data_IF_276897144770
#
_entry.id   IF_276897144770
#
_cell.length_a   1.000
_cell.length_b   1.000
_cell.length_c   1.000
_cell.angle_alpha   90.00
_cell.angle_beta   90.00
_cell.angle_gamma   90.00
#
_symmetry.space_group_name_H-M   'P 1'
#
loop_
_entity.id
_entity.type
_entity.pdbx_description
1 polymer ?
#
# COMPACT_ATOMS: atom_id res chain seq x y z
N UNK A 1 4.46 0.15 -27.96
CA UNK A 1 5.07 -1.08 -26.78
C UNK A 1 5.61 -1.95 -27.59
N UNK A 2 6.67 -2.25 -28.00
CA UNK A 2 7.19 -3.14 -28.95
C UNK A 2 8.25 -4.01 -28.25
N UNK A 3 8.11 -3.77 -27.23
CA UNK A 3 9.31 -5.03 -26.14
C UNK A 3 8.39 -5.82 -25.08
N UNK A 4 7.67 -6.66 -25.41
CA UNK A 4 6.54 -7.22 -24.21
C UNK A 4 6.67 -9.08 -25.21
N UNK A 5 6.77 -9.88 -24.88
CA UNK A 5 6.70 -11.29 -25.30
C UNK A 5 5.48 -11.31 -25.59
N UNK A 6 5.33 -12.51 -26.32
CA UNK A 6 3.98 -13.01 -26.48
C UNK A 6 3.38 -14.09 -25.53
N UNK A 7 2.36 -13.76 -25.31
CA UNK A 7 1.68 -13.78 -24.07
C UNK A 7 1.96 -13.13 -22.36
N UNK A 8 2.53 -11.82 -22.59
CA UNK A 8 3.27 -10.92 -21.57
C UNK A 8 1.49 -10.43 -21.19
N UNK A 9 1.32 -10.09 -19.70
CA UNK A 9 0.43 -9.35 -19.33
C UNK A 9 0.94 -8.19 -18.77
N UNK A 10 0.57 -6.93 -19.05
CA UNK A 10 1.57 -5.75 -18.40
C UNK A 10 -0.08 -4.80 -17.69
N UNK A 11 -0.26 -4.98 -16.65
CA UNK A 11 -1.00 -3.59 -15.80
C UNK A 11 -0.62 -2.51 -15.44
N UNK A 12 -1.44 -1.15 -15.23
CA UNK A 12 -0.86 0.21 -14.49
C UNK A 12 -2.09 -0.30 -13.28
N UNK A 13 -1.29 -0.28 -11.54
CA UNK A 13 -1.57 -0.21 -10.67
C UNK A 13 -2.08 0.77 -10.09
N UNK A 14 -3.29 1.12 -9.70
CA UNK A 14 -3.78 2.31 -8.66
C UNK A 14 -3.89 1.74 -7.47
N UNK A 15 -3.53 2.40 -6.02
CA UNK A 15 -3.13 1.42 -4.83
C UNK A 15 -4.51 2.17 -3.78
N UNK A 16 -5.76 1.63 -3.75
CA UNK A 16 -6.20 2.47 -2.31
C UNK A 16 -5.56 2.10 -0.95
N UNK A 17 -5.93 2.48 0.31
CA UNK A 17 -5.53 2.32 1.35
C UNK A 17 -7.20 2.57 2.13
N UNK A 18 -7.54 1.39 2.55
CA UNK A 18 -8.90 1.42 3.11
C UNK A 18 -8.76 0.91 4.76
N UNK A 19 -9.11 1.36 6.12
CA UNK A 19 -9.01 1.42 7.80
C UNK A 19 -10.49 0.50 7.39
N UNK A 20 -10.07 -0.23 8.29
CA UNK A 20 -11.55 -1.07 8.89
C UNK A 20 -10.99 -2.14 10.30
N UNK A 21 -11.97 -1.78 11.25
CA UNK A 21 -11.42 -1.98 12.69
C UNK A 21 -10.12 -1.92 12.81
N UNK A 22 -9.20 -0.31 12.65
CA UNK A 22 -7.72 -0.54 12.52
C UNK A 22 -6.84 -1.44 12.30
N UNK A 23 -7.42 -1.69 11.09
CA UNK A 23 -6.55 -3.22 9.82
C UNK A 23 -6.44 -1.83 8.72
N UNK A 24 -5.85 -2.09 7.79
CA UNK A 24 -5.54 -1.29 6.67
C UNK A 24 -5.69 -2.80 5.48
N UNK A 25 -6.60 -2.40 4.90
CA UNK A 25 -6.40 -3.07 3.53
C UNK A 25 -6.11 -2.22 2.64
N UNK A 26 -5.16 -2.92 1.97
CA UNK A 26 -5.06 -2.21 0.36
C UNK A 26 -5.86 -2.72 -0.53
N UNK A 27 -6.12 -2.02 -1.94
CA UNK A 27 -6.90 -2.84 -2.82
C UNK A 27 -6.16 -2.07 -4.01
N UNK A 28 -5.69 -3.09 -5.08
CA UNK A 28 -4.93 -2.63 -6.00
C UNK A 28 -6.04 -2.68 -7.55
N UNK A 29 -5.88 -1.85 -8.05
CA UNK A 29 -6.81 -1.50 -8.93
C UNK A 29 -5.76 -1.55 -10.08
N UNK A 30 -5.79 -3.21 -11.12
CA UNK A 30 -5.33 -3.46 -12.17
C UNK A 30 -5.87 -2.61 -13.15
N UNK A 31 -5.28 -1.77 -14.27
CA UNK A 31 -5.67 -1.72 -15.65
C UNK A 31 -4.93 -2.61 -16.60
N UNK A 32 -5.70 -3.03 -17.57
CA UNK A 32 -5.13 -4.16 -18.24
C UNK A 32 -4.24 -2.96 -19.27
N UNK A 33 -2.90 -3.25 -19.68
CA UNK A 33 -1.91 -2.47 -20.96
C UNK A 33 -1.65 -3.30 -21.88
N UNK A 34 -1.76 -4.32 -21.79
CA UNK A 34 -1.23 -5.54 -22.81
C UNK A 34 -1.51 -6.93 -22.05
N UNK A 35 -2.03 -7.70 -22.86
CA UNK A 35 -2.52 -9.32 -22.43
C UNK A 35 -3.94 -9.10 -22.14
N UNK A 36 -4.43 -10.36 -21.62
CA UNK A 36 -5.87 -10.28 -21.13
C UNK A 36 -5.93 -10.94 -19.60
N UNK A 37 -6.75 -10.35 -18.60
CA UNK A 37 -7.04 -10.33 -17.24
C UNK A 37 -8.26 -10.86 -17.57
N UNK A 38 -9.36 -10.73 -16.10
CA UNK A 38 -10.61 -10.94 -16.21
C UNK A 38 -11.70 -9.92 -16.78
N UNK A 39 -11.16 -8.73 -16.60
CA UNK A 39 -11.73 -7.46 -17.46
C UNK A 39 -10.81 -6.71 -17.42
N UNK A 40 -11.03 -5.39 -18.20
CA UNK A 40 -9.81 -4.08 -18.29
C UNK A 40 -9.82 -3.60 -16.97
N UNK A 41 -10.31 -3.72 -15.68
CA UNK A 41 -10.25 -3.19 -14.92
C UNK A 41 -10.33 -4.66 -14.18
N UNK A 42 -9.22 -5.19 -12.64
CA UNK A 42 -9.55 -5.98 -12.07
C UNK A 42 -9.29 -5.32 -10.49
N UNK A 43 -9.47 -4.97 -9.67
CA UNK A 43 -9.98 -4.73 -8.22
C UNK A 43 -9.08 -5.79 -7.34
N UNK A 44 -7.99 -5.99 -6.97
CA UNK A 44 -7.60 -6.96 -5.76
C UNK A 44 -7.59 -6.62 -4.48
N UNK A 45 -8.45 -7.00 -3.33
CA UNK A 45 -7.66 -6.75 -2.04
C UNK A 45 -6.95 -6.94 -1.81
N UNK A 46 -5.46 -6.76 -1.48
CA UNK A 46 -4.10 -7.22 -0.89
C UNK A 46 -4.67 -6.51 1.21
N UNK A 47 -3.92 -8.35 1.67
CA UNK A 47 -3.85 -7.69 2.63
C UNK A 47 -2.40 -7.43 2.68
N UNK A 48 -2.25 -5.97 3.60
CA UNK A 48 -0.72 -6.03 4.45
C UNK A 48 -0.82 -7.04 5.91
N UNK A 49 0.51 -7.80 5.68
CA UNK A 49 0.78 -8.52 6.42
C UNK A 49 1.17 -7.92 7.85
N UNK A 50 1.33 -6.88 7.88
CA UNK A 50 1.72 -5.88 9.44
C UNK A 50 2.05 -4.35 9.08
N UNK A 51 0.81 -3.62 9.52
CA UNK A 51 1.21 -1.70 9.85
C UNK A 51 1.60 -1.86 10.80
N UNK A 52 2.90 -0.59 10.59
CA UNK A 52 3.25 -0.03 11.98
C UNK A 52 1.92 0.52 12.93
N UNK A 53 1.96 0.17 14.05
CA UNK A 53 1.34 0.47 15.21
C UNK A 53 0.66 2.06 15.34
N UNK A 54 -0.62 1.78 15.47
CA UNK A 54 -1.66 3.64 15.42
C UNK A 54 -0.48 4.74 15.64
N UNK A 55 0.04 4.11 17.08
CA UNK A 55 0.55 5.54 17.77
C UNK A 55 2.16 6.09 16.98
N UNK A 56 2.32 5.48 16.15
CA UNK A 56 3.76 5.86 15.30
C UNK A 56 3.17 6.46 13.40
N UNK A 57 2.20 6.26 13.46
CA UNK A 57 1.20 6.66 12.14
C UNK A 57 1.28 8.68 12.12
N UNK A 58 1.65 9.64 11.41
CA UNK A 58 1.78 10.55 11.17
C UNK A 58 -0.10 10.98 10.79
N UNK A 59 -0.01 12.03 11.12
CA UNK A 59 -0.96 12.95 10.66
C UNK A 59 -1.35 14.39 10.70
N UNK A 60 -1.77 15.35 9.41
CA UNK A 60 -1.47 16.42 9.09
C UNK A 60 -2.45 16.94 8.10
N UNK A 61 -2.37 18.41 8.16
CA UNK A 61 -3.83 18.84 6.82
C UNK A 61 -3.18 18.99 5.60
N UNK A 62 -1.53 18.92 5.89
CA UNK A 62 -0.64 18.74 4.21
C UNK A 62 0.07 17.32 4.67
N UNK A 63 0.69 16.64 3.25
CA UNK A 63 1.42 16.52 3.37
C UNK A 63 2.77 16.24 3.88
N UNK A 64 3.52 17.29 3.90
CA UNK A 64 4.60 17.68 4.63
C UNK A 64 4.70 17.53 6.06
N UNK A 65 3.41 18.18 6.62
CA UNK A 65 2.97 18.02 8.27
C UNK A 65 2.81 16.30 8.67
N UNK A 66 2.32 15.68 8.06
CA UNK A 66 1.75 14.16 8.25
C UNK A 66 3.41 13.43 8.31
N UNK A 67 4.25 13.86 7.07
CA UNK A 67 5.64 13.37 7.43
C UNK A 67 6.33 13.28 8.56
N UNK A 68 6.81 14.68 8.52
CA UNK A 68 7.11 15.28 9.73
C UNK A 68 6.47 14.71 11.08
N UNK A 69 5.14 14.72 11.55
CA UNK A 69 4.82 14.21 12.35
C UNK A 69 4.76 12.68 12.74
N UNK A 70 4.62 11.54 11.57
CA UNK A 70 5.38 10.59 11.11
C UNK A 70 7.17 10.54 11.90
N UNK A 71 7.79 10.79 11.54
CA UNK A 71 9.15 10.97 11.44
C UNK A 71 9.39 11.55 13.13
N UNK A 72 8.77 12.52 13.40
CA UNK A 72 8.96 12.53 14.82
C UNK A 72 8.43 11.81 15.74
N UNK A 73 7.89 10.74 15.87
CA UNK A 73 6.99 9.99 16.46
C UNK A 73 7.96 8.85 16.22
N UNK A 74 8.37 7.85 15.20
CA UNK A 74 9.99 7.29 14.98
C UNK A 74 10.55 7.28 15.66
N UNK A 75 11.20 8.62 15.41
CA UNK A 75 12.87 8.94 15.14
C UNK A 75 13.49 8.33 16.44
N UNK A 76 13.31 7.84 17.84
CA UNK A 76 13.91 7.21 18.54
C UNK A 76 13.57 5.50 19.02
N UNK A 77 13.12 5.16 17.89
CA UNK A 77 12.38 3.44 17.82
C UNK A 77 13.18 3.15 16.56
N UNK A 78 14.06 1.45 17.38
CA UNK A 78 14.16 0.90 15.74
C UNK A 78 13.18 0.05 14.88
N UNK A 79 13.57 -0.39 13.96
CA UNK A 79 12.37 -0.98 12.53
C UNK A 79 11.71 -2.13 13.53
N UNK A 80 12.24 -3.16 14.36
CA UNK A 80 11.10 -4.06 15.00
C UNK A 80 10.58 -3.59 16.03
N UNK A 81 10.13 -2.58 16.52
CA UNK A 81 9.39 -1.79 17.96
C UNK A 81 8.39 -0.99 17.09
N UNK A 82 8.54 -0.51 16.03
CA UNK A 82 7.56 0.12 15.46
C UNK A 82 5.99 -0.80 14.50
N UNK A 83 6.67 -2.22 14.61
CA UNK A 83 5.85 -3.30 14.42
C UNK A 83 5.06 -3.89 15.20
N UNK A 84 3.82 -4.49 15.21
CA UNK A 84 3.47 -5.28 15.60
C UNK A 84 3.83 -7.13 15.70
N UNK A 85 4.47 -7.42 16.66
CA UNK A 85 5.13 -8.84 16.43
C UNK A 85 4.25 -9.99 16.20
N UNK A 86 4.15 -10.75 15.23
CA UNK A 86 3.30 -12.01 14.59
C UNK A 86 3.55 -12.99 16.02
N UNK A 87 2.24 -13.10 16.54
CA UNK A 87 2.05 -13.89 17.35
C UNK A 87 2.15 -15.53 16.49
#
# INVERSE_FOLDING_TARGET
>A
MQSLKENDILTKTTRYNLIRNERLIYIDVHETKAGKLAGKFVAVPNLVNIVARQEFQGTGETEEMALENCLQKIKEFEIEDLFPKKE
#
